data_IF_244759881458
#
_entry.id   IF_244759881458
#
_cell.length_a   1.000
_cell.length_b   1.000
_cell.length_c   1.000
_cell.angle_alpha   90.00
_cell.angle_beta   90.00
_cell.angle_gamma   90.00
#
_symmetry.space_group_name_H-M   'P 1'
#
loop_
_entity.id
_entity.type
_entity.pdbx_description
1 polymer ?
#
# COMPACT_ATOMS: atom_id res chain seq x y z
N UNK A 1 -0.76 30.81 -22.83
CA UNK A 1 -0.33 29.90 -24.11
C UNK A 1 0.83 29.67 -23.83
N UNK A 2 2.18 29.85 -23.60
CA UNK A 2 3.32 29.32 -24.03
C UNK A 2 3.72 29.15 -22.50
N UNK A 3 3.55 29.72 -21.30
CA UNK A 3 3.24 29.10 -20.02
C UNK A 3 2.21 27.47 -20.04
N UNK A 4 1.55 27.66 -20.39
CA UNK A 4 0.67 26.25 -20.30
C UNK A 4 0.86 24.75 -21.47
N UNK A 5 2.17 25.66 -22.61
CA UNK A 5 2.40 24.64 -23.67
C UNK A 5 3.79 23.83 -22.60
N UNK A 6 4.74 24.43 -21.74
CA UNK A 6 5.97 24.41 -20.85
C UNK A 6 5.68 23.70 -20.19
N UNK A 7 4.29 23.71 -19.45
CA UNK A 7 3.64 22.90 -17.91
C UNK A 7 3.11 21.51 -18.85
N UNK A 8 2.73 21.43 -19.91
CA UNK A 8 2.21 20.16 -20.31
C UNK A 8 3.40 19.48 -21.14
N UNK A 9 4.47 20.13 -21.37
CA UNK A 9 5.52 19.52 -21.78
C UNK A 9 6.55 18.85 -20.90
N UNK A 10 6.23 19.55 -19.81
CA UNK A 10 6.95 19.23 -18.04
C UNK A 10 6.27 17.52 -18.14
N UNK A 11 5.31 18.34 -17.82
CA UNK A 11 4.29 16.95 -16.85
C UNK A 11 4.28 15.53 -18.05
N UNK A 12 4.36 15.89 -19.27
CA UNK A 12 4.72 14.52 -20.09
C UNK A 12 6.09 13.75 -19.87
N UNK A 13 7.13 14.77 -19.66
CA UNK A 13 8.35 14.26 -19.23
C UNK A 13 8.32 13.16 -17.77
N UNK A 14 7.60 14.02 -17.24
CA UNK A 14 7.38 13.71 -15.79
C UNK A 14 6.54 11.96 -15.53
N UNK A 15 6.00 12.24 -16.51
CA UNK A 15 4.80 10.81 -16.90
C UNK A 15 5.88 9.94 -17.42
N UNK A 16 6.94 10.26 -18.35
CA UNK A 16 7.37 9.33 -18.97
C UNK A 16 8.62 8.60 -18.28
N UNK A 17 8.95 9.35 -17.54
CA UNK A 17 9.75 9.13 -16.21
C UNK A 17 9.49 7.92 -15.65
N UNK A 18 7.91 7.76 -14.99
CA UNK A 18 7.77 6.95 -14.25
C UNK A 18 7.41 5.25 -14.68
N UNK A 19 7.52 5.29 -15.98
CA UNK A 19 7.62 4.33 -17.13
C UNK A 19 8.50 3.06 -16.62
N UNK A 20 9.59 3.51 -16.46
CA UNK A 20 10.38 2.11 -16.22
C UNK A 20 10.56 1.87 -14.74
N UNK A 21 9.59 2.55 -13.58
CA UNK A 21 9.40 2.09 -12.45
C UNK A 21 8.13 1.09 -12.11
N UNK A 22 7.26 1.94 -13.31
CA UNK A 22 5.82 0.30 -13.45
C UNK A 22 6.52 -0.54 -13.46
N UNK A 23 7.34 -0.50 -15.07
CA UNK A 23 7.53 -1.60 -15.82
C UNK A 23 8.44 -2.87 -14.95
N UNK A 24 9.30 -2.36 -13.94
CA UNK A 24 9.37 -3.00 -12.75
C UNK A 24 8.16 -3.53 -11.75
N UNK A 25 8.12 -2.65 -11.25
CA UNK A 25 6.90 -3.51 -10.51
C UNK A 25 6.17 -4.48 -11.15
N UNK A 26 5.23 -4.54 -12.24
CA UNK A 26 4.73 -5.51 -13.10
C UNK A 26 5.49 -6.73 -13.33
N UNK A 27 6.74 -6.23 -13.57
CA UNK A 27 8.19 -7.44 -13.46
C UNK A 27 8.01 -8.45 -12.32
N UNK A 28 8.31 -7.74 -10.91
CA UNK A 28 8.29 -8.08 -9.99
C UNK A 28 6.87 -8.86 -9.62
N UNK A 29 5.45 -8.63 -9.85
CA UNK A 29 4.24 -8.90 -9.67
C UNK A 29 4.00 -10.51 -10.39
N UNK A 30 4.44 -10.35 -11.95
CA UNK A 30 4.76 -11.26 -12.78
C UNK A 30 5.26 -12.64 -12.43
N UNK A 31 6.61 -12.46 -11.26
CA UNK A 31 7.73 -13.27 -10.75
C UNK A 31 6.64 -13.90 -9.87
N UNK A 32 6.00 -13.64 -8.81
CA UNK A 32 5.16 -14.12 -7.52
C UNK A 32 3.90 -13.32 -7.55
N UNK A 33 3.08 -13.80 -8.39
CA UNK A 33 1.74 -13.26 -8.41
C UNK A 33 0.84 -13.61 -7.26
N UNK A 34 0.84 -14.98 -6.71
CA UNK A 34 0.50 -15.27 -5.50
C UNK A 34 1.41 -15.78 -4.30
N UNK A 35 1.70 -15.06 -3.51
CA UNK A 35 2.79 -14.99 -2.56
C UNK A 35 1.95 -15.96 -1.16
N UNK A 36 2.81 -16.84 -0.79
CA UNK A 36 2.37 -17.32 0.42
C UNK A 36 2.13 -16.49 1.48
N UNK A 37 0.79 -17.13 2.85
CA UNK A 37 0.66 -16.27 3.89
C UNK A 37 1.34 -16.03 4.52
N UNK A 38 2.94 -16.81 4.77
CA UNK A 38 4.13 -16.51 4.97
C UNK A 38 5.06 -15.28 4.81
N UNK A 39 5.07 -15.31 3.41
CA UNK A 39 5.60 -14.18 2.27
C UNK A 39 4.73 -12.73 2.95
N UNK A 40 3.79 -12.79 2.79
CA UNK A 40 2.60 -11.72 2.84
C UNK A 40 2.50 -11.22 4.21
N UNK A 41 2.92 -12.13 5.58
CA UNK A 41 3.13 -12.01 7.26
C UNK A 41 4.07 -11.00 7.11
N UNK A 42 5.19 -11.70 6.57
CA UNK A 42 6.65 -10.87 6.74
C UNK A 42 6.68 -9.64 5.80
N UNK A 43 6.28 -9.13 5.14
CA UNK A 43 6.30 -7.54 4.44
C UNK A 43 5.10 -7.40 5.35
N UNK A 44 3.89 -7.28 6.12
CA UNK A 44 3.46 -6.87 6.96
C UNK A 44 4.24 -6.31 8.11
N UNK A 45 5.00 -7.22 8.21
CA UNK A 45 5.77 -7.29 9.89
C UNK A 45 7.10 -6.45 9.35
N UNK A 46 7.96 -6.50 8.32
CA UNK A 46 8.67 -5.13 7.48
C UNK A 46 7.82 -3.92 7.58
N UNK A 47 7.13 -3.98 7.12
CA UNK A 47 6.11 -2.72 6.51
C UNK A 47 5.99 -2.36 8.31
N UNK A 48 5.17 -3.21 9.68
CA UNK A 48 5.50 -2.16 10.75
C UNK A 48 6.89 -2.00 11.42
N UNK A 49 7.82 -2.65 11.44
CA UNK A 49 8.97 -2.41 11.67
C UNK A 49 9.38 -0.67 11.00
N UNK A 50 9.62 -0.70 10.03
CA UNK A 50 9.21 0.47 9.32
C UNK A 50 8.73 1.35 9.99
N UNK A 51 7.52 1.52 9.90
CA UNK A 51 6.53 2.68 10.37
C UNK A 51 7.01 3.04 11.56
N UNK A 52 7.52 1.85 12.81
CA UNK A 52 7.99 1.82 14.23
C UNK A 52 8.98 2.50 14.36
N UNK A 53 10.61 2.08 13.22
CA UNK A 53 11.41 3.08 13.02
C UNK A 53 11.14 4.65 12.49
N UNK A 54 10.99 4.76 11.58
CA UNK A 54 10.59 6.03 11.00
C UNK A 54 9.36 6.90 11.67
N UNK A 55 9.13 6.60 13.00
CA UNK A 55 7.77 7.31 13.66
C UNK A 55 8.16 8.72 14.07
N UNK A 56 9.31 9.12 14.08
CA UNK A 56 9.63 10.43 14.25
C UNK A 56 9.84 10.86 13.51
N UNK A 57 10.57 10.71 12.78
CA UNK A 57 10.62 11.51 10.57
C UNK A 57 9.25 11.62 9.96
N UNK A 58 8.00 10.68 10.57
CA UNK A 58 7.12 11.17 10.09
C UNK A 58 5.91 12.01 11.05
N UNK A 59 6.33 12.30 12.38
CA UNK A 59 5.89 13.22 13.08
C UNK A 59 6.74 14.46 12.31
N UNK A 60 7.91 14.77 12.12
CA UNK A 60 8.30 15.88 11.91
C UNK A 60 7.87 16.50 10.60
N UNK A 61 7.60 15.41 9.76
CA UNK A 61 7.23 15.78 8.17
C UNK A 61 5.38 16.01 8.21
N UNK A 62 4.76 15.40 8.89
CA UNK A 62 3.35 16.13 9.25
C UNK A 62 3.25 16.95 10.02
N UNK A 63 3.85 17.61 10.50
CA UNK A 63 3.93 18.61 11.26
C UNK A 63 4.45 19.92 10.85
N UNK A 64 5.19 19.83 10.08
CA UNK A 64 6.12 20.86 8.76
C UNK A 64 5.23 21.34 7.34
N UNK A 65 4.19 19.54 7.48
CA UNK A 65 3.20 20.07 6.16
C UNK A 65 2.07 20.38 6.91
N UNK A 66 1.84 20.47 7.94
CA UNK A 66 0.05 20.76 8.48
C UNK A 66 0.21 21.34 9.98
N UNK A 67 1.20 23.10 9.50
CA UNK A 67 1.37 23.89 10.38
C UNK A 67 1.30 23.81 11.68
N UNK A 68 2.62 23.23 12.35
CA UNK A 68 2.77 22.24 13.78
C UNK A 68 1.43 21.53 14.36
N UNK A 69 1.29 20.75 13.42
CA UNK A 69 0.23 19.58 13.97
C UNK A 69 1.09 19.06 15.42
N UNK A 70 0.33 18.69 16.19
CA UNK A 70 0.48 17.96 17.80
C UNK A 70 1.17 16.69 17.36
N UNK A 71 2.21 16.31 17.97
CA UNK A 71 3.02 15.00 17.83
C UNK A 71 1.54 13.90 17.74
N UNK A 72 0.92 14.57 19.24
CA UNK A 72 0.06 13.40 19.27
C UNK A 72 -1.20 13.24 18.84
N UNK A 73 -1.61 14.32 18.21
CA UNK A 73 -2.44 14.21 16.74
C UNK A 73 -1.96 12.98 15.66
N UNK A 74 -0.87 13.06 15.43
CA UNK A 74 -0.31 12.21 14.57
C UNK A 74 0.06 10.73 14.75
N UNK A 75 0.54 10.59 15.87
CA UNK A 75 0.73 9.11 16.36
C UNK A 75 -0.92 9.03 16.83
N UNK A 76 -2.03 9.48 17.08
CA UNK A 76 -3.05 8.87 17.22
C UNK A 76 -3.76 8.50 15.60
N UNK A 77 -3.67 9.66 15.25
CA UNK A 77 -4.82 9.62 14.08
C UNK A 77 -3.92 8.73 12.61
N UNK A 78 -2.47 8.35 12.30
CA UNK A 78 -2.23 8.25 11.43
C UNK A 78 -1.05 7.05 11.34
N UNK A 79 -0.65 7.25 12.18
CA UNK A 79 0.27 5.63 13.13
C UNK A 79 -0.28 4.76 13.78
N UNK A 80 -1.13 4.69 15.15
CA UNK A 80 -1.94 3.85 15.49
C UNK A 80 -2.46 2.91 14.59
N UNK A 81 -3.35 3.62 14.00
CA UNK A 81 -4.29 3.05 13.17
C UNK A 81 -3.68 2.14 12.02
N UNK A 82 -2.68 2.74 11.53
CA UNK A 82 -1.78 1.89 10.29
C UNK A 82 -1.07 0.77 11.24
N UNK A 83 -0.82 1.14 11.93
CA UNK A 83 0.08 -0.09 13.02
C UNK A 83 -1.30 -1.21 13.74
N UNK A 84 -2.27 -1.05 13.95
CA UNK A 84 -3.37 -1.73 14.34
C UNK A 84 -3.99 -2.37 12.93
N UNK A 85 -4.43 -1.90 11.67
CA UNK A 85 -4.41 -2.37 10.64
C UNK A 85 -4.06 -3.15 10.12
N UNK A 86 -2.37 -3.26 10.04
CA UNK A 86 -0.74 -3.92 9.76
C UNK A 86 -1.52 -5.30 10.79
N UNK A 87 -1.49 -5.14 12.28
CA UNK A 87 -1.54 -6.32 12.85
C UNK A 87 -2.90 -7.20 12.92
N UNK A 88 -4.12 -6.40 13.04
CA UNK A 88 -5.66 -7.12 12.45
C UNK A 88 -5.13 -7.69 10.95
N UNK A 89 -4.74 -7.19 10.04
CA UNK A 89 -4.44 -7.96 9.17
C UNK A 89 -4.01 -9.27 8.56
N UNK A 90 -2.31 -8.79 9.08
CA UNK A 90 -1.38 -10.10 9.76
C UNK A 90 -2.44 -11.58 10.34
N UNK A 91 -3.51 -10.88 11.18
CA UNK A 91 -3.82 -11.75 12.01
C UNK A 91 -4.57 -13.01 11.43
N UNK A 92 -5.71 -12.12 10.23
CA UNK A 92 -6.61 -12.54 9.62
C UNK A 92 -6.30 -13.40 8.27
N UNK A 93 -5.16 -12.51 7.64
CA UNK A 93 -4.62 -12.88 6.03
C UNK A 93 -4.87 -14.61 5.97
N UNK A 94 -4.45 -15.38 6.75
CA UNK A 94 -4.73 -16.93 6.46
C UNK A 94 -5.97 -16.97 5.92
N UNK A 95 -7.02 -16.82 7.03
CA UNK A 95 -8.74 -16.98 6.48
C UNK A 95 -8.92 -16.48 5.40
N UNK A 96 -8.22 -14.59 5.30
CA UNK A 96 -9.07 -14.25 3.91
C UNK A 96 -8.37 -14.64 2.46
N UNK A 97 -7.24 -15.33 2.72
CA UNK A 97 -6.53 -16.37 2.02
C UNK A 97 -7.15 -17.43 1.42
N UNK A 98 -7.99 -18.44 1.66
CA UNK A 98 -8.85 -19.34 1.65
C UNK A 98 -9.79 -18.97 0.35
N UNK A 99 -9.49 -20.29 -0.65
CA UNK A 99 -10.67 -20.20 -1.30
C UNK A 99 -12.16 -20.51 -0.92
N UNK A 100 -13.31 -19.15 -1.13
CA UNK A 100 -14.25 -19.23 -1.11
C UNK A 100 -15.44 -20.10 -1.84
N UNK A 101 -16.21 -21.03 -1.66
CA UNK A 101 -17.06 -21.94 -2.23
C UNK A 101 -18.04 -21.04 -2.50
N UNK A 102 -18.68 -21.02 -4.20
CA UNK A 102 -19.65 -20.24 -4.40
C UNK A 102 -21.18 -20.99 -5.03
N UNK A 103 -22.10 -21.83 -4.16
CA UNK A 103 -22.65 -21.87 -4.91
C UNK A 103 -23.77 -21.45 -5.82
N UNK A 104 -23.95 -22.54 -6.95
CA UNK A 104 -24.34 -21.94 -8.41
C UNK A 104 -26.19 -22.73 -8.02
N UNK A 105 -26.80 -21.93 -8.93
CA UNK A 105 -28.44 -22.15 -9.14
C UNK A 105 -28.24 -23.79 -9.85
N UNK A 106 -29.65 -24.61 -9.13
CA UNK A 106 -29.72 -25.46 -9.61
C UNK A 106 -29.34 -26.51 -11.21
N UNK A 107 -29.53 -25.34 -11.82
CA UNK A 107 -29.96 -25.19 -13.71
C UNK A 107 -27.88 -25.34 -13.43
N UNK A 108 -27.24 -25.13 -12.79
CA UNK A 108 -25.41 -25.07 -13.45
C UNK A 108 -24.94 -25.90 -12.60
N UNK A 109 -25.86 -27.01 -11.67
CA UNK A 109 -24.81 -28.23 -11.05
C UNK A 109 -24.59 -29.31 -11.92
N UNK A 110 -23.51 -29.62 -11.58
CA UNK A 110 -23.06 -30.89 -12.84
C UNK A 110 -23.99 -31.92 -12.45
N UNK A 111 -23.91 -32.86 -13.45
CA UNK A 111 -25.51 -33.82 -13.71
C UNK A 111 -24.45 -34.70 -12.67
#
# INVERSE_FOLDING_TARGET
>A
MVADVAYLQQNQQQIEALEPLLAAQRAAYRANPMPSAEQRRAWLKALRELILGEKQALIEAVSRDFSNRAAEETLLAEIMPSLHGIDYASKRLGRWMKPSRRSVGLAFQPA
#
